data_IF_375672219515
#
_entry.id   IF_375672219515
#
_cell.length_a   1.000
_cell.length_b   1.000
_cell.length_c   1.000
_cell.angle_alpha   90.00
_cell.angle_beta   90.00
_cell.angle_gamma   90.00
#
_symmetry.space_group_name_H-M   'P 1'
#
loop_
_entity.id
_entity.type
_entity.pdbx_description
1 polymer ?
#
# COMPACT_ATOMS: atom_id res chain seq x y z
N UNK A 1 -7.90 -3.30 16.33
CA UNK A 1 -7.27 -5.29 16.21
C UNK A 1 -6.23 -5.28 15.40
N UNK A 2 -5.99 -6.39 15.39
CA UNK A 2 -5.34 -6.86 14.21
C UNK A 2 -5.58 -6.78 12.85
N UNK A 3 -6.91 -6.73 12.45
CA UNK A 3 -7.56 -6.88 11.15
C UNK A 3 -7.42 -5.14 11.08
N UNK A 4 -7.56 -4.23 11.89
CA UNK A 4 -7.20 -2.89 11.85
C UNK A 4 -5.82 -2.78 11.50
N UNK A 5 -5.24 -3.10 11.88
CA UNK A 5 -3.27 -2.81 11.72
C UNK A 5 -3.48 -3.11 10.25
N UNK A 6 -3.47 -4.42 10.01
CA UNK A 6 -3.10 -5.08 8.32
C UNK A 6 -3.83 -4.17 7.58
N UNK A 7 -5.21 -3.99 7.98
CA UNK A 7 -5.36 -2.78 6.70
C UNK A 7 -4.97 -1.80 6.49
N UNK A 8 -4.82 -0.95 7.70
CA UNK A 8 -3.53 0.30 8.00
C UNK A 8 -2.29 0.30 6.97
N UNK A 9 -1.88 -1.25 7.41
CA UNK A 9 -0.31 -1.48 6.46
C UNK A 9 -0.96 -2.09 5.24
N UNK A 10 -1.93 -1.98 4.83
CA UNK A 10 -1.64 -2.56 3.30
C UNK A 10 -2.84 -1.46 2.22
N UNK A 11 -3.25 -0.15 3.15
CA UNK A 11 -4.11 0.53 2.16
C UNK A 11 -3.43 1.91 2.86
N UNK A 12 -3.36 2.57 4.03
CA UNK A 12 -3.03 3.65 4.21
C UNK A 12 -1.54 4.23 4.48
N UNK A 13 -1.14 3.23 5.26
CA UNK A 13 0.61 3.73 5.58
C UNK A 13 1.20 4.23 4.06
N UNK A 14 1.85 5.05 5.00
CA UNK A 14 3.24 5.85 3.69
C UNK A 14 2.54 5.97 2.13
N UNK A 15 1.04 6.48 1.95
CA UNK A 15 0.43 6.82 0.75
C UNK A 15 0.94 8.14 0.21
N UNK A 16 1.28 9.04 1.17
CA UNK A 16 1.88 10.34 1.01
C UNK A 16 3.28 10.25 -0.15
N UNK A 17 4.23 9.54 0.73
CA UNK A 17 5.19 9.41 -0.24
C UNK A 17 4.76 7.94 -1.70
N UNK A 18 4.05 7.60 -1.45
CA UNK A 18 3.73 6.43 -2.75
C UNK A 18 2.52 7.31 -3.75
N UNK A 19 2.59 8.67 -4.16
CA UNK A 19 2.20 9.39 -4.61
C UNK A 19 0.79 9.02 -4.80
N UNK A 20 -0.09 8.73 -3.45
CA UNK A 20 -0.83 9.01 -3.49
C UNK A 20 -1.86 7.27 -3.85
N UNK A 21 -0.67 6.27 -3.74
CA UNK A 21 -0.92 4.76 -3.93
C UNK A 21 -1.06 4.37 -2.72
N UNK A 22 -1.50 2.73 -2.22
CA UNK A 22 -1.34 2.35 -1.80
C UNK A 22 -0.54 1.43 -1.72
N UNK A 23 0.17 1.37 -0.31
CA UNK A 23 1.12 0.05 -0.31
C UNK A 23 0.72 -1.32 -1.09
N UNK A 24 -0.27 -1.55 -0.91
CA UNK A 24 -0.68 -2.65 -2.00
C UNK A 24 -0.44 -2.53 -3.21
N UNK A 25 -1.12 -1.10 -3.70
CA UNK A 25 -1.55 -0.97 -5.24
C UNK A 25 0.10 -0.19 -5.66
N UNK A 26 1.11 0.00 -5.08
CA UNK A 26 2.34 0.55 -5.37
C UNK A 26 3.06 -1.27 -5.51
N UNK A 27 2.93 -2.25 -4.66
CA UNK A 27 3.89 -3.57 -5.46
C UNK A 27 3.49 -4.20 -6.36
N UNK A 28 2.08 -3.74 -6.75
CA UNK A 28 1.10 -4.50 -8.04
C UNK A 28 2.14 -4.32 -9.21
N UNK A 29 2.16 -2.64 -9.34
CA UNK A 29 2.47 -1.57 -10.17
C UNK A 29 4.10 -2.00 -10.29
N UNK A 30 5.16 -1.93 -9.19
CA UNK A 30 6.12 -2.68 -9.24
C UNK A 30 6.30 -4.22 -9.96
N UNK A 31 5.55 -4.88 -9.84
CA UNK A 31 5.82 -5.95 -10.29
C UNK A 31 5.13 -6.42 -11.99
N UNK A 32 4.28 -5.37 -12.27
CA UNK A 32 4.13 -4.87 -13.90
C UNK A 32 4.98 -4.37 -14.53
N UNK A 33 5.98 -3.76 -13.73
CA UNK A 33 6.92 -2.54 -14.74
C UNK A 33 8.31 -3.77 -14.77
N UNK A 34 8.16 -5.34 -14.57
CA UNK A 34 9.37 -6.33 -14.96
C UNK A 34 9.07 -6.88 -15.93
#
# INVERSE_FOLDING_TARGET
>A
GLVEYIQYYNEERIKLKLKGLSPVKYRERAQSVA
#
